data_IF_446325199488
#
_entry.id   IF_446325199488
#
_cell.length_a   1.000
_cell.length_b   1.000
_cell.length_c   1.000
_cell.angle_alpha   90.00
_cell.angle_beta   90.00
_cell.angle_gamma   90.00
#
_symmetry.space_group_name_H-M   'P 1'
#
loop_
_entity.id
_entity.type
_entity.pdbx_description
1 polymer ?
#
# COMPACT_ATOMS: atom_id res chain seq x y z
N UNK A 1 2.83 1.01 23.83
CA UNK A 1 3.42 -0.24 22.87
C UNK A 1 3.47 0.29 21.24
N UNK A 2 4.55 0.67 20.78
CA UNK A 2 4.89 0.56 19.87
C UNK A 2 4.64 0.20 18.84
N UNK A 3 4.09 1.17 17.40
CA UNK A 3 3.38 0.35 16.66
C UNK A 3 4.24 0.34 15.31
N UNK A 4 4.42 -0.92 14.40
CA UNK A 4 5.16 -1.21 13.79
C UNK A 4 5.18 -0.23 12.47
N UNK A 5 6.15 0.42 11.54
CA UNK A 5 6.18 0.97 10.71
C UNK A 5 5.59 -0.12 9.74
N UNK A 6 4.76 1.02 8.66
CA UNK A 6 4.45 0.38 7.52
C UNK A 6 4.42 1.00 6.12
N UNK A 7 5.30 0.45 5.24
CA UNK A 7 5.59 0.81 3.83
C UNK A 7 4.66 0.33 3.13
N UNK A 8 4.33 1.21 2.12
CA UNK A 8 3.41 1.02 0.33
C UNK A 8 4.18 0.98 -0.62
N UNK A 9 4.22 0.40 -1.25
CA UNK A 9 5.01 0.36 -2.65
C UNK A 9 4.23 -0.20 -3.87
N UNK A 10 4.34 0.56 -4.82
CA UNK A 10 3.87 0.56 -5.94
C UNK A 10 4.48 -0.87 -6.96
N UNK A 11 4.30 -1.99 -6.97
CA UNK A 11 4.60 -2.92 -7.57
C UNK A 11 4.59 -3.65 -9.16
N UNK A 12 3.63 -2.36 -9.49
CA UNK A 12 3.16 -3.05 -11.06
C UNK A 12 1.86 -2.10 -11.03
N UNK A 13 1.42 -1.90 -12.60
CA UNK A 13 0.42 -1.48 -13.15
C UNK A 13 -0.14 -2.33 -14.21
N UNK A 14 -1.58 -1.58 -14.36
CA UNK A 14 -2.48 -1.96 -15.91
C UNK A 14 -3.12 -1.37 -16.30
N UNK A 15 -3.23 -1.03 -17.58
CA UNK A 15 -4.07 -0.18 -18.02
C UNK A 15 -3.07 0.81 -18.70
N UNK A 16 -3.39 1.24 -20.00
CA UNK A 16 -2.74 2.23 -21.14
C UNK A 16 -2.22 3.03 -20.42
N UNK A 17 -3.25 3.84 -19.92
CA UNK A 17 -2.54 5.67 -19.45
C UNK A 17 -1.57 5.49 -17.96
N UNK A 18 -1.42 6.54 -17.59
CA UNK A 18 -0.53 6.46 -16.25
C UNK A 18 -1.26 7.40 -15.56
N UNK A 19 -1.26 6.80 -14.31
CA UNK A 19 -1.97 7.46 -12.86
C UNK A 19 -1.91 9.14 -13.28
N UNK A 20 -3.21 9.04 -12.51
CA UNK A 20 -3.37 10.72 -12.99
C UNK A 20 -2.84 11.57 -11.45
N UNK A 21 -2.25 10.79 -10.56
CA UNK A 21 -1.31 11.22 -9.46
C UNK A 21 0.27 10.99 -9.53
N UNK A 22 0.50 10.31 -10.93
CA UNK A 22 1.87 10.32 -11.08
C UNK A 22 2.30 9.36 -10.22
N UNK A 23 1.24 8.11 -9.85
CA UNK A 23 2.14 6.65 -9.32
C UNK A 23 2.60 5.92 -10.33
N UNK A 24 4.15 5.14 -9.98
CA UNK A 24 4.68 4.15 -10.95
C UNK A 24 5.04 3.20 -10.16
N UNK A 25 5.12 2.13 -10.61
CA UNK A 25 5.88 1.15 -9.94
C UNK A 25 7.40 1.87 -9.70
N UNK A 26 7.47 1.11 -8.23
CA UNK A 26 8.47 1.20 -7.93
C UNK A 26 8.84 2.56 -6.36
N UNK A 27 7.95 3.11 -6.75
CA UNK A 27 7.35 4.21 -5.84
C UNK A 27 6.93 3.67 -4.53
N UNK A 28 7.54 4.23 -3.46
CA UNK A 28 7.09 3.83 -1.96
C UNK A 28 6.62 4.84 -0.79
N UNK A 29 6.27 4.64 -0.32
CA UNK A 29 5.49 5.80 0.48
C UNK A 29 6.00 5.02 2.38
N UNK A 30 6.02 5.61 3.40
CA UNK A 30 6.27 5.74 4.83
C UNK A 30 4.64 6.16 4.84
N UNK A 31 4.04 4.94 5.67
CA UNK A 31 2.66 5.03 6.09
C UNK A 31 2.37 6.65 7.09
N UNK A 32 3.65 6.57 7.79
CA UNK A 32 3.58 7.68 8.94
C UNK A 32 3.90 8.87 9.08
N UNK A 33 5.13 8.85 7.64
CA UNK A 33 5.09 10.19 7.95
C UNK A 33 4.72 10.84 6.46
N UNK A 34 4.26 9.79 5.26
CA UNK A 34 4.28 10.25 4.11
C UNK A 34 2.94 10.03 3.14
N UNK A 35 1.65 10.27 4.45
CA UNK A 35 0.52 9.86 3.94
C UNK A 35 -0.20 10.42 2.88
N UNK A 36 0.53 11.66 2.93
CA UNK A 36 -0.22 12.85 1.96
C UNK A 36 0.20 12.42 0.08
N UNK A 37 1.50 11.88 0.40
CA UNK A 37 1.82 11.60 -0.90
C UNK A 37 1.07 10.61 -1.68
N UNK A 38 0.52 9.70 -0.96
CA UNK A 38 0.25 8.59 -1.44
C UNK A 38 -1.85 9.09 -2.42
N UNK A 39 -1.90 8.42 -3.34
CA UNK A 39 -3.43 8.37 -3.57
C UNK A 39 -4.79 9.01 -2.53
N UNK A 40 -5.45 9.60 -2.56
CA UNK A 40 -6.61 9.18 -1.30
C UNK A 40 -7.33 8.22 -1.63
N UNK A 41 -7.58 7.59 -2.75
CA UNK A 41 -8.37 6.67 -3.51
C UNK A 41 -7.72 5.54 -2.94
N UNK A 42 -6.09 5.20 -2.72
CA UNK A 42 -5.57 3.87 -3.41
C UNK A 42 -5.60 4.24 -1.61
N UNK A 43 -5.29 5.14 -0.55
CA UNK A 43 -5.42 5.50 0.45
C UNK A 43 -6.54 4.60 1.55
N UNK A 44 -7.62 4.55 0.76
CA UNK A 44 -8.98 4.47 1.34
C UNK A 44 -9.10 2.90 1.34
N UNK A 45 -8.31 2.21 -0.31
CA UNK A 45 -7.84 0.95 -0.43
C UNK A 45 -7.18 0.43 0.85
N UNK A 46 -6.14 1.18 1.22
CA UNK A 46 -5.22 0.61 2.02
C UNK A 46 -5.30 0.32 3.47
N UNK A 47 -6.26 1.47 3.94
CA UNK A 47 -6.61 1.47 5.46
C UNK A 47 -6.53 -0.24 6.18
N UNK A 48 -7.79 -0.82 5.73
CA UNK A 48 -8.10 -2.08 6.28
C UNK A 48 -6.91 -2.98 6.42
N UNK A 49 -6.22 -2.82 5.64
CA UNK A 49 -5.21 -3.85 5.04
C UNK A 49 -4.11 -3.23 6.39
N UNK A 50 -3.57 -2.00 6.37
CA UNK A 50 -2.64 -1.20 6.86
C UNK A 50 -2.95 -1.85 8.73
N UNK A 51 -4.50 -1.41 8.97
CA UNK A 51 -4.86 -1.81 10.30
C UNK A 51 -4.74 -3.29 11.02
N UNK A 52 -5.09 -4.07 9.94
CA UNK A 52 -4.60 -5.50 10.06
C UNK A 52 -3.61 -5.66 10.46
N UNK A 53 -2.36 -5.36 9.50
CA UNK A 53 -0.77 -5.47 9.79
C UNK A 53 -0.67 -4.87 11.23
N UNK A 54 -0.77 -4.18 10.87
CA UNK A 54 0.12 -2.82 12.05
C UNK A 54 -0.81 -3.48 13.65
N UNK A 55 -1.72 -4.20 13.87
CA UNK A 55 -1.98 -4.99 14.98
C UNK A 55 -1.85 -6.60 15.01
N UNK A 56 -1.12 -6.84 14.28
CA UNK A 56 -0.14 -7.85 14.12
C UNK A 56 -1.00 -9.27 13.58
N UNK A 57 -1.94 -8.63 12.64
CA UNK A 57 -3.10 -9.57 11.92
C UNK A 57 -2.28 -10.04 11.10
N UNK A 58 -2.93 -10.99 10.18
CA UNK A 58 -2.51 -11.81 9.12
C UNK A 58 -3.98 -11.70 8.07
N UNK A 59 -3.07 -11.82 6.72
CA UNK A 59 -4.45 -11.69 5.16
C UNK A 59 -4.14 -12.93 5.02
N UNK A 60 -5.10 -13.55 4.85
CA UNK A 60 -5.01 -15.17 4.40
C UNK A 60 -4.54 -15.30 2.70
N UNK A 61 -3.69 -16.51 2.79
CA UNK A 61 -3.34 -16.44 1.27
C UNK A 61 -2.06 -15.17 0.72
N UNK A 62 -1.51 -14.09 2.18
CA UNK A 62 -0.37 -13.47 1.69
C UNK A 62 0.48 -14.02 2.77
N UNK A 63 1.86 -13.32 2.57
CA UNK A 63 3.00 -13.78 3.20
C UNK A 63 2.74 -12.62 4.50
N UNK A 64 3.11 -13.58 5.69
CA UNK A 64 3.09 -12.64 6.96
C UNK A 64 3.39 -11.38 7.30
N UNK A 65 2.94 -10.32 7.74
CA UNK A 65 3.60 -9.06 7.35
C UNK A 65 3.29 -8.27 5.99
N UNK A 66 2.25 -9.07 4.87
CA UNK A 66 2.18 -8.40 4.05
C UNK A 66 0.79 -8.46 3.39
N UNK A 67 0.16 -7.38 2.81
CA UNK A 67 -1.03 -7.82 1.87
C UNK A 67 -0.93 -7.02 0.52
N UNK A 68 -1.40 -7.16 -0.60
CA UNK A 68 -1.67 -7.09 -1.65
C UNK A 68 -2.78 -6.21 -2.20
N UNK A 69 -2.99 -4.89 -2.54
CA UNK A 69 -4.30 -4.00 -3.05
C UNK A 69 -3.82 -3.24 -4.07
N UNK A 70 -5.08 -3.06 -4.66
CA UNK A 70 -5.02 -2.48 -5.73
C UNK A 70 -5.93 -1.18 -5.80
N UNK A 71 -5.53 0.07 -6.47
CA UNK A 71 -6.57 1.55 -6.02
C UNK A 71 -7.76 1.19 -7.19
N UNK A 72 -8.72 1.74 -6.62
CA UNK A 72 -9.50 1.67 -7.48
C UNK A 72 -10.28 2.38 -8.77
N UNK A 73 -9.22 2.80 -9.31
CA UNK A 73 -9.49 3.49 -10.53
C UNK A 73 -9.64 2.25 -11.93
N UNK A 74 -10.42 2.15 -12.71
CA UNK A 74 -11.26 1.70 -13.77
C UNK A 74 -9.77 1.62 -15.02
N UNK A 75 -9.48 3.00 -15.00
CA UNK A 75 -8.65 3.08 -16.14
C UNK A 75 -7.42 2.46 -15.99
N UNK A 76 -6.47 3.01 -15.06
CA UNK A 76 -5.10 2.68 -14.35
C UNK A 76 -5.13 2.06 -13.18
N UNK A 77 -5.21 0.92 -12.95
CA UNK A 77 -4.88 0.11 -11.69
C UNK A 77 -3.45 0.36 -11.51
N UNK A 78 -2.99 0.19 -10.31
CA UNK A 78 -1.74 0.55 -9.66
C UNK A 78 -1.99 -0.73 -8.59
N UNK A 79 -0.64 -1.33 -8.49
CA UNK A 79 -0.67 -2.65 -7.64
C UNK A 79 0.02 -2.29 -6.35
N UNK A 80 -0.41 -2.28 -5.23
CA UNK A 80 0.62 -1.74 -4.11
C UNK A 80 0.54 -3.23 -3.26
N UNK A 81 1.86 -2.80 -2.62
CA UNK A 81 2.52 -3.96 -1.43
C UNK A 81 2.17 -3.17 -0.51
N UNK A 82 1.36 -3.54 0.80
CA UNK A 82 1.89 -3.10 2.10
C UNK A 82 2.54 -4.02 3.03
N UNK A 83 3.68 -3.86 3.09
CA UNK A 83 4.42 -4.46 4.57
C UNK A 83 4.52 -3.85 5.68
N UNK A 84 5.27 -4.28 6.52
CA UNK A 84 5.82 -4.18 8.02
C UNK A 84 7.31 -4.28 7.87
N UNK A 85 7.53 -3.18 8.07
CA UNK A 85 8.92 -3.06 8.21
C UNK A 85 9.44 -3.17 9.67
N UNK A 86 10.41 -4.27 9.63
CA UNK A 86 10.62 -4.55 10.84
C UNK A 86 12.09 -3.64 11.14
N UNK A 87 12.11 -3.22 12.99
CA UNK A 87 13.14 -2.47 13.39
C UNK A 87 13.88 -3.27 13.70
N UNK A 88 15.73 -3.62 13.14
CA UNK A 88 16.21 -3.98 13.89
C UNK A 88 16.78 -3.48 15.53
#
# INVERSE_FOLDING_TARGET
MQKPKIKITVIGRKGPCGCHRGHKPGDSFDFDTERGKLCPMAMHVAFPYIDILRYGGLIPGAEPGTAVFCCPDVDTINVFKVEVVKDK
#
